data_IF_215433470428
#
_entry.id   IF_215433470428
#
_cell.length_a   1.000
_cell.length_b   1.000
_cell.length_c   1.000
_cell.angle_alpha   90.00
_cell.angle_beta   90.00
_cell.angle_gamma   90.00
#
_symmetry.space_group_name_H-M   'P 1'
#
loop_
_entity.id
_entity.type
_entity.pdbx_description
1 polymer ?
#
# COMPACT_ATOMS: atom_id res chain seq x y z
N UNK A 1 -13.41 -20.13 -20.13
CA UNK A 1 -12.59 -19.86 -19.02
C UNK A 1 -11.98 -19.83 -18.22
N UNK A 2 -11.62 -20.27 -17.53
CA UNK A 2 -10.96 -20.98 -15.86
C UNK A 2 -11.59 -20.00 -15.14
N UNK A 3 -11.89 -19.71 -14.01
CA UNK A 3 -12.33 -19.03 -12.88
C UNK A 3 -11.56 -17.96 -12.40
N UNK A 4 -10.56 -19.15 -12.02
CA UNK A 4 -9.45 -18.02 -11.68
C UNK A 4 -8.84 -17.12 -12.34
N UNK A 5 -8.58 -17.12 -13.75
CA UNK A 5 -8.06 -16.56 -14.94
C UNK A 5 -9.36 -15.29 -15.07
N UNK A 6 -10.66 -15.23 -14.34
CA UNK A 6 -11.15 -14.44 -14.80
C UNK A 6 -11.09 -13.79 -13.93
N UNK A 7 -10.86 -14.09 -12.48
CA UNK A 7 -10.85 -13.33 -11.47
C UNK A 7 -9.52 -12.09 -10.82
N UNK A 8 -8.34 -13.04 -11.80
CA UNK A 8 -7.66 -12.37 -11.76
C UNK A 8 -7.33 -10.78 -13.36
N UNK A 9 -8.05 -11.52 -14.15
CA UNK A 9 -8.42 -10.43 -15.21
C UNK A 9 -9.12 -9.38 -14.64
N UNK A 10 -10.28 -9.35 -13.78
CA UNK A 10 -11.23 -8.86 -13.07
C UNK A 10 -9.88 -7.55 -12.00
N UNK A 11 -9.63 -8.47 -10.91
CA UNK A 11 -8.49 -7.99 -10.23
C UNK A 11 -7.28 -7.13 -10.70
N UNK A 12 -6.81 -7.61 -11.74
CA UNK A 12 -5.76 -6.63 -12.81
C UNK A 12 -6.50 -5.61 -13.15
N UNK A 13 -7.38 -5.42 -13.68
CA UNK A 13 -8.07 -4.35 -14.51
C UNK A 13 -9.08 -3.47 -13.39
N UNK A 14 -9.20 -3.66 -11.86
CA UNK A 14 -9.63 -2.80 -11.03
C UNK A 14 -8.34 -2.39 -10.14
N UNK A 15 -7.33 -3.01 -10.06
CA UNK A 15 -5.93 -2.19 -9.66
C UNK A 15 -5.29 -0.97 -10.61
N UNK A 16 -5.69 -1.37 -12.25
CA UNK A 16 -5.18 -0.33 -13.45
C UNK A 16 -5.99 0.73 -13.39
N UNK A 17 -7.49 0.48 -13.27
CA UNK A 17 -8.38 1.67 -12.77
C UNK A 17 -8.23 2.19 -11.43
N UNK A 18 -7.53 1.81 -10.36
CA UNK A 18 -7.46 2.88 -9.25
C UNK A 18 -6.09 3.69 -9.38
N UNK A 19 -5.38 2.97 -9.62
CA UNK A 19 -3.86 3.37 -10.12
C UNK A 19 -3.94 4.40 -11.04
N UNK A 20 -4.20 3.97 -12.19
CA UNK A 20 -4.57 5.19 -13.08
C UNK A 20 -4.80 6.35 -12.83
N UNK A 21 -5.87 6.34 -12.27
CA UNK A 21 -6.62 7.59 -11.26
C UNK A 21 -6.38 7.80 -10.53
N UNK A 22 -5.77 7.35 -9.64
CA UNK A 22 -4.27 8.11 -8.72
C UNK A 22 -3.26 9.04 -8.67
N UNK A 23 -2.77 8.33 -10.53
CA UNK A 23 -1.72 8.78 -11.29
C UNK A 23 -2.34 10.43 -11.70
N UNK A 24 -3.70 10.26 -12.67
CA UNK A 24 -4.56 11.63 -12.68
C UNK A 24 -4.23 12.06 -11.97
N UNK A 25 -5.02 11.86 -10.72
CA UNK A 25 -5.04 13.01 -9.61
C UNK A 25 -3.57 13.75 -8.74
N UNK A 26 -2.92 12.89 -8.98
CA UNK A 26 -1.13 13.51 -9.20
C UNK A 26 -1.15 14.44 -9.86
N UNK A 27 -0.76 14.10 -11.21
CA UNK A 27 -0.41 15.37 -12.63
C UNK A 27 -1.60 16.10 -12.69
N UNK A 28 -2.61 16.17 -12.02
CA UNK A 28 -3.91 17.14 -12.12
C UNK A 28 -4.49 17.87 -10.90
N UNK A 29 -3.29 18.32 -9.81
CA UNK A 29 -4.23 18.92 -8.57
C UNK A 29 -5.11 19.85 -8.49
N UNK A 30 -5.49 19.84 -9.45
CA UNK A 30 -6.29 21.18 -9.67
C UNK A 30 -7.40 20.71 -9.68
N UNK A 31 -7.84 19.16 -10.46
CA UNK A 31 -8.98 18.93 -10.95
C UNK A 31 -10.11 18.67 -9.77
N UNK A 32 -10.09 18.52 -8.34
CA UNK A 32 -11.62 19.09 -7.15
C UNK A 32 -11.36 20.45 -6.78
N UNK A 33 -10.74 21.06 -7.21
CA UNK A 33 -10.55 22.27 -6.97
C UNK A 33 -9.56 23.01 -5.97
N UNK A 34 -9.36 21.66 -4.84
CA UNK A 34 -8.59 21.86 -4.30
C UNK A 34 -7.21 21.00 -4.28
N UNK A 35 -5.91 21.21 -4.62
CA UNK A 35 -4.94 20.27 -4.53
C UNK A 35 -4.59 19.06 -3.05
N UNK A 36 -4.77 19.95 -1.74
CA UNK A 36 -4.88 18.84 -1.01
C UNK A 36 -5.63 17.43 -1.09
N UNK A 37 -6.95 18.09 -1.15
CA UNK A 37 -7.56 16.99 -1.44
C UNK A 37 -7.63 16.32 -2.28
N UNK A 38 -7.70 16.49 -3.61
CA UNK A 38 -7.00 15.70 -4.87
C UNK A 38 -6.21 15.11 -4.89
N UNK A 39 -4.68 15.46 -4.18
CA UNK A 39 -3.60 14.48 -3.83
C UNK A 39 -4.00 13.38 -2.74
N UNK A 40 -4.82 13.50 -2.06
CA UNK A 40 -5.44 12.71 -1.12
C UNK A 40 -5.76 11.89 -1.11
N UNK A 41 -7.13 11.85 -1.95
CA UNK A 41 -7.82 11.12 -2.48
C UNK A 41 -7.18 10.48 -3.60
N UNK A 42 -6.17 11.00 -4.78
CA UNK A 42 -5.15 10.16 -5.27
C UNK A 42 -4.29 8.83 -4.81
N UNK A 43 -3.92 9.44 -3.23
CA UNK A 43 -3.09 8.70 -2.62
C UNK A 43 -4.18 7.19 -1.92
N UNK A 44 -5.03 7.74 -1.71
CA UNK A 44 -6.32 6.92 -0.92
C UNK A 44 -6.43 5.54 -2.26
N UNK A 45 -6.91 5.80 -3.41
CA UNK A 45 -6.89 5.27 -4.76
C UNK A 45 -5.60 4.51 -5.00
N UNK A 46 -4.48 5.02 -5.10
CA UNK A 46 -3.19 4.21 -5.60
C UNK A 46 -3.11 3.09 -4.25
N UNK A 47 -3.79 3.56 -2.73
CA UNK A 47 -3.39 2.52 -1.59
C UNK A 47 -4.27 1.12 -2.01
N UNK A 48 -5.78 1.59 -2.22
CA UNK A 48 -7.03 0.69 -2.65
C UNK A 48 -6.48 -0.30 -3.68
N UNK A 49 -6.19 0.26 -4.88
CA UNK A 49 -5.14 -0.59 -6.08
C UNK A 49 -4.23 -1.62 -5.41
N UNK A 50 -3.22 -1.53 -5.24
CA UNK A 50 -2.06 -1.82 -4.68
C UNK A 50 -3.15 -3.03 -3.61
N UNK A 51 -3.63 -2.56 -2.60
CA UNK A 51 -4.08 -3.76 -1.65
C UNK A 51 -5.22 -4.81 -2.11
N UNK A 52 -5.99 -3.86 -3.67
CA UNK A 52 -7.04 -5.13 -4.07
C UNK A 52 -5.98 -5.60 -5.15
N UNK A 53 -4.94 -5.82 -5.08
CA UNK A 53 -4.16 -6.29 -6.14
C UNK A 53 -3.16 -7.67 -5.56
N UNK A 54 -3.00 -7.44 -4.26
CA UNK A 54 -2.35 -7.86 -3.49
C UNK A 54 -2.94 -9.22 -3.17
N UNK A 55 -4.70 -8.72 -2.71
CA UNK A 55 -4.89 -9.73 -2.24
C UNK A 55 -5.72 -10.71 -3.21
N UNK A 56 -5.47 -10.03 -4.46
CA UNK A 56 -6.17 -11.09 -5.94
C UNK A 56 -4.52 -11.99 -6.00
N UNK A 57 -3.44 -11.88 -6.01
CA UNK A 57 -2.05 -12.25 -5.80
C UNK A 57 -1.81 -13.38 -4.76
N UNK A 58 -2.57 -13.00 -3.75
CA UNK A 58 -3.02 -14.47 -2.67
C UNK A 58 -4.05 -15.23 -2.95
N UNK A 59 -4.87 -14.97 -3.66
CA UNK A 59 -6.10 -16.23 -4.28
C UNK A 59 -5.20 -16.76 -4.83
N UNK A 60 -4.53 -16.12 -6.20
CA UNK A 60 -3.84 -16.86 -7.10
C UNK A 60 -3.15 -17.88 -6.36
N UNK A 61 -2.78 -19.43 -7.31
CA UNK A 61 -2.55 -20.45 -7.08
C UNK A 61 -0.70 -20.13 -7.08
N UNK A 62 -0.83 -19.38 -7.35
CA UNK A 62 1.49 -18.92 -7.07
C UNK A 62 1.76 -19.07 -5.67
N UNK A 63 0.87 -19.04 -4.38
CA UNK A 63 1.04 -18.91 -3.58
C UNK A 63 0.27 -20.10 -2.28
N UNK A 64 1.11 -21.38 -2.76
CA UNK A 64 1.31 -22.69 -2.42
C UNK A 64 1.57 -22.61 -1.01
N UNK A 65 2.81 -21.39 -0.59
CA UNK A 65 3.24 -21.22 0.37
C UNK A 65 2.11 -20.28 1.21
N UNK A 66 1.90 -20.85 2.69
CA UNK A 66 0.78 -20.18 3.36
C UNK A 66 2.07 -19.07 4.16
N UNK A 67 3.10 -18.97 4.11
CA UNK A 67 3.70 -18.27 4.71
C UNK A 67 4.29 -17.13 3.71
N UNK A 68 3.75 -16.93 3.18
CA UNK A 68 4.01 -15.69 2.00
C UNK A 68 2.64 -15.08 2.07
N UNK A 69 1.59 -16.06 1.95
CA UNK A 69 0.26 -15.35 1.86
C UNK A 69 0.19 -14.68 3.65
N UNK A 70 0.45 -15.31 4.11
CA UNK A 70 0.36 -14.71 5.76
C UNK A 70 1.19 -12.91 5.90
N UNK A 71 2.20 -13.05 4.91
CA UNK A 71 3.03 -11.80 4.35
C UNK A 71 2.57 -11.25 3.90
N UNK A 72 1.52 -11.18 2.70
CA UNK A 72 1.16 -10.30 1.86
C UNK A 72 -0.10 -10.12 2.73
N UNK A 73 -0.75 -10.52 3.39
CA UNK A 73 -1.99 -10.06 4.04
C UNK A 73 -1.53 -9.32 5.25
N UNK A 74 -0.59 -9.38 6.04
CA UNK A 74 0.23 -8.51 6.80
C UNK A 74 0.65 -6.95 6.25
N UNK A 75 1.02 -7.02 5.18
CA UNK A 75 1.02 -5.90 4.27
C UNK A 75 -0.73 -5.34 3.80
N UNK A 76 -1.44 -5.87 3.74
CA UNK A 76 -2.78 -4.81 3.69
C UNK A 76 -2.95 -4.68 4.83
N UNK A 77 -3.10 -5.24 5.90
CA UNK A 77 -3.56 -4.65 6.73
C UNK A 77 -2.52 -3.39 7.61
N UNK A 78 -0.84 -3.53 7.57
CA UNK A 78 -0.62 -2.49 7.28
C UNK A 78 -1.33 -1.33 6.61
N UNK A 79 -1.62 -1.52 5.03
CA UNK A 79 -1.90 -0.27 4.15
C UNK A 79 -3.25 0.25 4.73
N UNK A 80 -4.07 -0.68 5.18
CA UNK A 80 -5.37 -0.28 5.10
C UNK A 80 -5.40 0.36 6.84
N UNK A 81 -4.75 -0.18 7.71
CA UNK A 81 -4.46 0.98 8.81
C UNK A 81 -4.12 2.25 8.71
N UNK A 82 -3.28 2.11 7.63
CA UNK A 82 -2.74 3.76 7.10
C UNK A 82 -3.72 4.45 6.66
N UNK A 83 -4.29 4.01 5.85
CA UNK A 83 -5.61 4.91 5.10
C UNK A 83 -6.37 5.07 6.46
N UNK A 84 -6.94 4.24 7.60
CA UNK A 84 -7.93 4.87 8.62
C UNK A 84 -7.43 6.02 9.61
N UNK A 85 -6.23 5.50 9.73
CA UNK A 85 -4.85 6.72 10.47
C UNK A 85 -4.97 8.14 10.19
N UNK A 86 -4.65 8.15 8.51
CA UNK A 86 -4.63 9.20 7.78
C UNK A 86 -6.66 10.41 7.51
N UNK A 87 -7.10 8.84 7.60
CA UNK A 87 -8.58 9.91 7.44
C UNK A 87 -8.87 10.20 8.97
N UNK A 88 -8.43 9.32 10.14
CA UNK A 88 -8.76 10.08 11.82
C UNK A 88 -7.94 11.60 11.77
N UNK A 89 -6.70 11.62 11.12
CA UNK A 89 -6.20 12.54 11.70
C UNK A 89 -6.49 14.25 10.53
N UNK A 90 -7.17 13.81 9.57
CA UNK A 90 -7.42 14.47 8.61
C UNK A 90 -8.93 15.29 9.33
N UNK A 91 -9.56 14.36 9.93
CA UNK A 91 -10.82 14.80 9.95
C UNK A 91 -10.96 15.17 11.57
N UNK A 92 -10.16 14.54 12.22
CA UNK A 92 -10.47 15.07 13.63
C UNK A 92 -9.19 15.39 14.85
N UNK A 93 -9.17 16.47 14.59
CA UNK A 93 -8.09 17.24 15.25
C UNK A 93 -8.07 17.16 17.55
N UNK A 94 -8.77 16.03 17.93
CA UNK A 94 -8.76 15.86 19.00
C UNK A 94 -8.07 15.15 19.97
N UNK A 95 -7.48 15.76 21.02
CA UNK A 95 -5.98 14.76 21.71
C UNK A 95 -6.39 13.52 21.95
N UNK A 96 -8.09 13.06 22.01
CA UNK A 96 -7.90 11.72 22.70
C UNK A 96 -7.93 11.00 21.03
N UNK A 97 -8.13 11.41 19.75
CA UNK A 97 -7.81 11.16 18.58
C UNK A 97 -6.70 10.76 18.17
N UNK A 98 -5.95 11.23 18.97
CA UNK A 98 -3.94 11.60 18.78
C UNK A 98 -3.64 10.28 19.28
N UNK A 99 -4.12 10.23 20.55
CA UNK A 99 -3.73 8.98 21.83
C UNK A 99 -4.33 7.53 20.91
N UNK A 100 -5.64 7.13 20.13
CA UNK A 100 -5.99 6.26 19.56
C UNK A 100 -5.54 5.74 18.17
N UNK A 101 -4.82 7.11 17.29
CA UNK A 101 -4.19 7.53 16.63
C UNK A 101 -3.02 6.65 16.44
N UNK A 102 -2.38 6.91 17.74
CA UNK A 102 -0.60 6.35 18.01
C UNK A 102 -0.65 4.92 18.21
N UNK A 103 -1.83 4.69 19.44
CA UNK A 103 -2.06 2.93 19.10
C UNK A 103 -2.13 1.94 17.42
N UNK A 104 -2.94 2.92 17.28
CA UNK A 104 -3.09 2.37 15.60
C UNK A 104 -1.75 2.55 14.86
N UNK A 105 -1.16 3.39 14.84
CA UNK A 105 -0.08 3.67 13.92
C UNK A 105 1.02 2.55 14.41
N UNK A 106 1.28 2.02 15.84
CA UNK A 106 2.12 0.98 15.71
C UNK A 106 1.83 -0.09 15.40
N UNK A 107 0.35 -0.07 15.13
CA UNK A 107 -0.19 -1.70 14.72
C UNK A 107 -0.35 -1.66 13.35
N UNK A 108 0.06 -0.68 12.63
CA UNK A 108 -0.15 -0.40 11.16
C UNK A 108 1.45 -0.75 10.71
N UNK A 109 3.04 -0.25 11.70
CA UNK A 109 4.04 -0.11 11.25
C UNK A 109 4.24 -1.61 11.61
N UNK A 110 4.15 -2.44 12.84
CA UNK A 110 4.30 -3.33 13.18
C UNK A 110 3.88 -4.32 12.27
N UNK A 111 2.65 -4.43 11.44
CA UNK A 111 2.25 -5.17 10.54
C UNK A 111 3.09 -4.88 9.44
N UNK A 112 3.41 -3.98 8.55
CA UNK A 112 4.49 -3.72 7.65
C UNK A 112 5.32 -4.33 8.01
N UNK A 113 6.33 -3.81 8.71
CA UNK A 113 7.66 -4.16 9.38
C UNK A 113 7.35 -5.83 9.21
N UNK A 114 6.56 -6.78 9.85
CA UNK A 114 6.39 -8.08 9.79
C UNK A 114 6.09 -8.85 8.44
N UNK A 115 5.85 -7.91 7.69
CA UNK A 115 5.28 -8.97 5.82
C UNK A 115 6.92 -8.14 5.24
N UNK A 116 7.29 -7.41 5.97
CA UNK A 116 8.87 -6.94 4.76
C UNK A 116 9.80 -8.07 5.15
N UNK A 117 10.10 -8.34 6.76
CA UNK A 117 11.16 -9.42 6.81
C UNK A 117 10.44 -10.59 6.73
N UNK A 118 9.32 -10.72 6.82
CA UNK A 118 8.95 -12.45 6.52
C UNK A 118 8.68 -12.47 4.91
N UNK A 119 8.87 -11.40 3.71
CA UNK A 119 9.23 -11.71 2.44
C UNK A 119 10.47 -11.83 2.48
N UNK A 120 11.73 -10.78 3.12
CA UNK A 120 12.86 -11.40 2.98
C UNK A 120 13.02 -12.59 3.14
N UNK A 121 12.94 -13.13 4.16
CA UNK A 121 13.26 -14.51 4.86
C UNK A 121 12.90 -15.30 4.03
N UNK A 122 11.67 -15.74 3.16
CA UNK A 122 11.61 -16.41 2.56
C UNK A 122 11.47 -16.41 1.39
N UNK A 123 11.94 -15.14 1.03
CA UNK A 123 13.05 -15.09 -0.59
C UNK A 123 14.36 -15.58 -0.19
N UNK A 124 14.78 -15.45 0.79
CA UNK A 124 16.33 -15.83 1.06
C UNK A 124 16.55 -17.71 0.90
N UNK A 125 15.30 -18.05 1.64
CA UNK A 125 15.28 -19.48 1.41
C UNK A 125 15.20 -20.52 -0.05
N UNK A 126 14.95 -19.60 -0.97
CA UNK A 126 14.48 -20.14 -2.45
C UNK A 126 15.19 -19.99 -3.11
N UNK A 127 17.04 -19.71 -3.31
CA UNK A 127 18.12 -19.55 -3.89
C UNK A 127 18.41 -18.44 -4.16
N UNK A 128 19.76 -18.54 -4.99
CA UNK A 128 21.00 -17.88 -4.72
C UNK A 128 20.72 -16.08 -5.69
N UNK A 129 19.91 -16.09 -6.57
CA UNK A 129 20.21 -15.01 -7.39
C UNK A 129 19.39 -13.51 -6.91
N UNK A 130 20.25 -12.98 -6.03
CA UNK A 130 19.71 -11.39 -5.42
C UNK A 130 19.77 -10.50 -6.49
N UNK A 131 20.00 -10.55 -7.92
CA UNK A 131 20.28 -9.79 -8.46
C UNK A 131 18.70 -9.06 -9.35
N UNK A 132 18.05 -10.38 -9.26
CA UNK A 132 16.63 -10.44 -9.85
C UNK A 132 15.66 -10.07 -9.00
N UNK A 133 16.30 -9.65 -7.58
CA UNK A 133 15.33 -9.27 -6.51
C UNK A 133 15.51 -7.97 -5.82
N UNK A 134 16.47 -7.59 -6.25
CA UNK A 134 17.13 -6.25 -6.23
C UNK A 134 16.38 -5.15 -6.91
N UNK A 135 15.79 -5.41 -7.46
CA UNK A 135 14.80 -4.46 -8.70
C UNK A 135 13.30 -4.49 -7.82
N UNK A 136 12.91 -5.50 -7.15
CA UNK A 136 11.13 -5.43 -6.15
C UNK A 136 11.62 -4.60 -5.27
N UNK A 137 12.41 -5.05 -4.33
CA UNK A 137 13.51 -4.40 -3.28
C UNK A 137 13.74 -3.14 -3.08
N UNK A 138 14.10 -2.64 -4.67
CA UNK A 138 14.59 -1.04 -4.78
C UNK A 138 12.65 -0.39 -4.77
N UNK A 139 12.12 -1.42 -5.70
CA UNK A 139 10.70 -0.82 -5.66
C UNK A 139 10.07 -0.34 -4.59
N UNK A 140 10.01 -1.63 -4.04
CA UNK A 140 8.85 -1.33 -2.62
C UNK A 140 9.80 -0.45 -1.35
N UNK A 141 11.35 -0.26 -1.60
CA UNK A 141 11.57 0.62 -0.57
C UNK A 141 11.42 2.13 -1.64
N UNK A 142 11.60 2.04 -3.12
CA UNK A 142 11.15 3.43 -3.79
C UNK A 142 9.63 4.08 -3.55
N UNK A 143 8.64 3.11 -3.38
CA UNK A 143 7.69 3.00 -3.01
C UNK A 143 7.15 3.84 -1.64
N UNK A 144 7.77 3.07 -0.79
CA UNK A 144 7.67 3.31 0.78
C UNK A 144 8.46 4.84 0.91
N UNK A 145 9.51 4.92 0.63
CA UNK A 145 10.35 6.44 0.83
C UNK A 145 9.14 7.52 -0.03
N UNK A 146 8.95 6.74 -1.66
CA UNK A 146 7.71 7.92 -2.30
C UNK A 146 6.50 8.32 -1.20
N UNK A 147 5.99 7.17 -0.42
CA UNK A 147 4.78 7.29 -0.18
C UNK A 147 4.87 8.39 1.44
N UNK A 148 6.15 8.08 1.94
CA UNK A 148 6.44 8.66 2.88
C UNK A 148 6.94 10.37 2.56
N UNK A 149 7.45 10.49 1.82
CA UNK A 149 7.58 12.11 1.29
C UNK A 149 7.00 12.81 0.60
N UNK A 150 5.97 12.04 -0.27
CA UNK A 150 4.24 12.22 -0.24
C UNK A 150 3.45 13.11 1.22
N UNK A 151 3.57 12.29 2.18
CA UNK A 151 2.88 12.79 3.39
C UNK A 151 3.24 14.07 3.78
N UNK A 152 4.81 13.77 4.23
CA UNK A 152 5.73 15.12 4.26
C UNK A 152 5.61 16.11 4.00
N UNK A 153 5.51 16.31 2.45
CA UNK A 153 5.21 17.34 1.73
C UNK A 153 3.77 17.83 1.78
N UNK A 154 3.06 17.36 1.89
CA UNK A 154 1.42 17.71 2.53
C UNK A 154 1.21 17.72 4.02
N UNK A 155 1.90 17.99 5.02
CA UNK A 155 2.22 18.44 6.27
C UNK A 155 3.38 19.65 6.06
N UNK A 156 3.65 19.81 5.13
CA UNK A 156 4.57 21.11 4.80
C UNK A 156 5.73 21.09 5.91
N UNK A 157 6.24 19.49 6.36
CA UNK A 157 7.18 19.21 6.88
C UNK A 157 8.68 19.42 5.92
N UNK A 158 8.46 19.16 5.17
CA UNK A 158 9.46 19.63 3.86
C UNK A 158 8.95 19.76 2.59
N UNK A 159 9.24 21.49 2.05
CA UNK A 159 8.95 21.72 0.70
C UNK A 159 9.39 21.01 -0.49
#
# INVERSE_FOLDING_TARGET
MDESKKKLIEGTALFLSFLITSIVLYFIPDFIGNQIVTRSIGIIFGLIGIMGFTVELTNLRISSNEEIKSALMDMVVGLFLGIIIFLLLYFFANWFVHIVVTLLMLLAIYAALRSVIKLIFLTDFLNRNILIKLPVIILNIAIFTLTLLQVLQIFKVIK
#
